data_IF_666027489706
#
_entry.id   IF_666027489706
#
_cell.length_a   1.000
_cell.length_b   1.000
_cell.length_c   1.000
_cell.angle_alpha   90.00
_cell.angle_beta   90.00
_cell.angle_gamma   90.00
#
_symmetry.space_group_name_H-M   'P 1'
#
loop_
_entity.id
_entity.type
_entity.pdbx_description
1 polymer ?
#
# COMPACT_ATOMS: atom_id res chain seq x y z
N UNK A 1 23.11 0.63 -14.18
CA UNK A 1 22.10 1.56 -14.32
C UNK A 1 21.42 1.72 -12.95
N UNK A 2 20.70 3.09 -13.46
CA UNK A 2 20.61 4.02 -12.35
C UNK A 2 18.95 3.46 -12.39
N UNK A 3 18.59 2.77 -11.36
CA UNK A 3 16.83 2.65 -11.17
C UNK A 3 16.46 2.95 -9.89
N UNK A 4 15.16 3.19 -10.23
CA UNK A 4 14.45 4.02 -8.79
C UNK A 4 14.49 2.56 -7.53
N UNK A 5 14.09 2.82 -6.29
CA UNK A 5 14.38 1.60 -5.38
C UNK A 5 13.15 0.68 -5.01
N UNK A 6 11.89 0.88 -5.63
CA UNK A 6 11.20 0.42 -5.56
C UNK A 6 11.34 -1.19 -7.08
N UNK A 7 11.97 -0.41 -7.88
CA UNK A 7 12.68 -1.31 -8.61
C UNK A 7 13.67 -2.68 -8.60
N UNK A 8 14.40 -1.86 -7.63
CA UNK A 8 15.52 -2.52 -7.22
C UNK A 8 15.69 -3.24 -6.03
N UNK A 9 14.34 -2.85 -5.65
CA UNK A 9 13.70 -4.17 -4.72
C UNK A 9 13.21 -5.08 -5.29
N UNK A 10 12.27 -5.02 -5.91
CA UNK A 10 12.10 -5.69 -6.96
C UNK A 10 13.07 -7.07 -7.90
N UNK A 11 14.04 -6.41 -8.56
CA UNK A 11 15.18 -7.21 -8.62
C UNK A 11 15.95 -7.98 -7.50
N UNK A 12 15.78 -7.51 -6.22
CA UNK A 12 16.24 -8.02 -5.06
C UNK A 12 15.34 -9.47 -4.90
N UNK A 13 13.96 -9.02 -4.63
CA UNK A 13 12.78 -9.85 -4.57
C UNK A 13 13.29 -11.25 -5.47
N UNK A 14 13.36 -11.19 -6.29
CA UNK A 14 13.45 -12.18 -7.55
C UNK A 14 14.77 -12.50 -7.74
N UNK A 15 15.82 -12.40 -7.06
CA UNK A 15 17.59 -12.55 -6.79
C UNK A 15 17.59 -13.77 -5.62
N UNK A 16 16.86 -12.96 -4.29
CA UNK A 16 17.30 -13.72 -3.09
C UNK A 16 16.46 -13.85 -2.23
N UNK A 17 15.15 -13.28 -2.81
CA UNK A 17 13.70 -12.90 -1.61
C UNK A 17 12.73 -13.76 -1.68
N UNK A 18 11.49 -13.59 -1.45
CA UNK A 18 10.08 -13.94 -2.04
C UNK A 18 9.64 -14.75 -3.23
N UNK A 19 10.36 -13.59 -4.51
CA UNK A 19 9.86 -13.61 -5.40
C UNK A 19 10.63 -14.97 -6.28
N UNK A 20 11.77 -15.71 -5.42
CA UNK A 20 12.75 -16.60 -6.15
C UNK A 20 12.09 -17.36 -6.59
N UNK A 21 12.46 -17.71 -8.17
CA UNK A 21 11.93 -18.51 -8.84
C UNK A 21 10.44 -18.30 -9.80
N UNK A 22 9.90 -16.92 -9.25
CA UNK A 22 8.51 -16.13 -10.14
C UNK A 22 9.42 -15.76 -11.08
N UNK A 23 8.09 -15.54 -12.18
CA UNK A 23 8.39 -14.86 -13.34
C UNK A 23 7.40 -13.69 -13.53
N UNK A 24 6.14 -13.58 -12.75
CA UNK A 24 5.23 -12.69 -13.07
C UNK A 24 4.38 -12.19 -11.99
N UNK A 25 5.43 -10.84 -11.62
CA UNK A 25 4.91 -10.27 -9.95
C UNK A 25 5.23 -9.06 -9.89
N UNK A 26 4.40 -8.57 -8.73
CA UNK A 26 4.53 -7.37 -9.03
C UNK A 26 5.36 -7.07 -6.78
N UNK A 27 5.91 -6.23 -7.13
CA UNK A 27 6.77 -5.64 -5.42
C UNK A 27 6.17 -4.73 -5.23
N UNK A 28 5.57 -3.93 -4.05
CA UNK A 28 4.94 -3.01 -4.11
C UNK A 28 5.90 -2.55 -2.51
N UNK A 29 6.47 -1.20 -2.15
CA UNK A 29 7.05 -0.79 -1.37
C UNK A 29 6.06 0.10 -0.54
N UNK A 30 6.24 0.21 0.79
CA UNK A 30 5.22 0.69 1.73
C UNK A 30 5.75 1.33 2.97
N UNK A 31 6.90 2.77 2.49
CA UNK A 31 7.78 3.44 3.10
C UNK A 31 6.73 4.87 3.38
N UNK A 32 7.69 6.15 3.17
CA UNK A 32 7.25 7.28 3.51
C UNK A 32 5.67 7.52 2.10
N UNK A 33 6.22 6.92 0.77
CA UNK A 33 5.29 7.24 -0.08
C UNK A 33 4.96 5.15 -0.35
N UNK A 34 4.35 5.12 -1.84
CA UNK A 34 4.04 3.81 -2.17
C UNK A 34 4.80 3.85 -3.60
N UNK A 35 5.58 2.78 -3.60
CA UNK A 35 6.42 2.63 -4.93
C UNK A 35 6.27 1.19 -5.22
N UNK A 36 6.56 0.97 -6.50
CA UNK A 36 6.19 -0.08 -7.15
C UNK A 36 6.91 -0.81 -8.46
N UNK A 37 7.36 -2.20 -8.48
CA UNK A 37 8.15 -2.59 -9.78
C UNK A 37 7.21 -4.33 -9.93
N UNK A 38 7.09 -4.11 -11.52
CA UNK A 38 6.31 -4.77 -11.89
C UNK A 38 7.28 -5.71 -13.10
N UNK A 39 7.22 -7.54 -12.75
CA UNK A 39 8.51 -7.97 -13.21
C UNK A 39 7.34 -9.13 -14.32
N UNK A 40 7.49 -9.28 -15.45
CA UNK A 40 6.80 -9.79 -16.52
C UNK A 40 7.64 -10.87 -17.26
N UNK A 41 7.56 -12.34 -17.22
CA UNK A 41 8.26 -12.86 -17.78
C UNK A 41 9.52 -12.84 -17.59
N UNK A 42 9.62 -13.12 -16.06
CA UNK A 42 11.21 -12.53 -15.74
C UNK A 42 11.92 -11.46 -15.82
N UNK A 43 11.69 -9.99 -16.70
CA UNK A 43 12.01 -9.26 -16.99
C UNK A 43 11.15 -7.93 -15.78
N UNK A 44 12.24 -6.96 -15.12
CA UNK A 44 11.60 -6.02 -15.01
C UNK A 44 10.95 -5.08 -16.46
N UNK A 45 9.57 -4.25 -15.59
CA UNK A 45 8.72 -3.13 -16.83
C UNK A 45 9.58 -2.20 -16.58
N UNK A 46 10.11 -1.31 -17.54
CA UNK A 46 10.82 -0.12 -17.59
C UNK A 46 9.44 0.77 -17.40
N UNK A 47 8.77 0.23 -18.88
CA UNK A 47 7.78 0.97 -20.11
C UNK A 47 8.83 1.68 -21.29
N UNK A 48 8.27 2.71 -21.88
CA UNK A 48 9.06 2.87 -23.09
C UNK A 48 9.80 4.33 -22.72
N UNK A 49 9.44 5.02 -21.50
CA UNK A 49 10.27 5.72 -21.15
C UNK A 49 10.89 5.82 -19.58
N UNK A 50 10.89 4.82 -19.25
CA UNK A 50 11.48 3.84 -18.02
C UNK A 50 10.56 4.55 -16.48
N UNK A 51 9.49 5.29 -17.00
CA UNK A 51 8.42 5.28 -16.10
C UNK A 51 7.70 4.58 -15.61
N UNK A 52 7.42 2.92 -16.13
CA UNK A 52 6.31 2.11 -15.88
C UNK A 52 6.55 1.48 -14.37
N UNK A 53 4.86 1.22 -13.73
CA UNK A 53 5.13 0.59 -12.44
C UNK A 53 4.89 1.66 -11.08
N UNK A 54 4.59 3.34 -11.31
CA UNK A 54 4.07 4.12 -10.69
C UNK A 54 2.85 4.02 -10.48
N UNK A 55 2.27 2.62 -9.81
CA UNK A 55 1.06 1.55 -9.52
C UNK A 55 0.90 2.81 -7.91
N UNK A 56 2.02 3.92 -7.25
CA UNK A 56 1.54 4.45 -5.83
C UNK A 56 0.46 5.41 -6.71
N UNK A 57 0.48 6.08 -7.81
CA UNK A 57 0.08 7.07 -8.61
C UNK A 57 -1.28 6.72 -8.83
N UNK A 58 -1.66 5.46 -9.25
CA UNK A 58 -2.99 5.20 -9.61
C UNK A 58 -4.23 6.12 -8.93
N UNK A 59 -5.43 6.39 -9.71
CA UNK A 59 -6.00 7.43 -8.59
C UNK A 59 -7.41 6.29 -8.41
N UNK A 60 -7.43 6.45 -6.56
CA UNK A 60 -8.47 5.59 -5.66
C UNK A 60 -9.27 6.49 -5.54
N UNK A 61 -9.48 7.61 -5.45
CA UNK A 61 -10.66 8.96 -5.02
C UNK A 61 -10.36 9.91 -6.26
N UNK A 62 -11.41 9.33 -7.30
CA UNK A 62 -11.71 10.65 -7.97
C UNK A 62 -12.45 11.67 -7.82
N UNK A 63 -13.10 12.50 -7.23
CA UNK A 63 -13.99 13.10 -6.47
C UNK A 63 -13.67 13.13 -5.01
N UNK A 64 -13.17 14.52 -4.36
CA UNK A 64 -12.47 15.26 -3.12
C UNK A 64 -10.95 14.20 -3.05
N UNK A 65 -10.68 13.77 -3.64
CA UNK A 65 -9.31 13.04 -3.67
C UNK A 65 -8.26 13.53 -2.65
N UNK A 66 -7.45 13.43 -1.56
CA UNK A 66 -6.74 13.64 -1.08
C UNK A 66 -5.81 14.52 -1.95
N UNK A 67 -4.69 15.81 -1.77
CA UNK A 67 -3.60 16.15 -2.90
C UNK A 67 -2.50 14.94 -2.53
N UNK A 68 -1.79 14.56 -3.46
CA UNK A 68 -0.76 13.92 -3.30
C UNK A 68 0.36 14.76 -4.30
N UNK A 69 1.65 14.71 -3.38
CA UNK A 69 2.84 15.14 -3.76
C UNK A 69 3.37 15.22 -5.27
N UNK A 70 2.70 14.00 -5.95
CA UNK A 70 2.96 14.09 -7.73
C UNK A 70 2.36 15.55 -8.38
N UNK A 71 1.48 16.14 -7.64
CA UNK A 71 0.59 17.39 -8.12
C UNK A 71 -1.07 17.07 -8.41
N UNK A 72 -1.35 15.63 -8.26
CA UNK A 72 -2.84 15.05 -8.67
C UNK A 72 -3.45 15.08 -7.81
N UNK A 73 -4.74 14.47 -7.77
CA UNK A 73 -5.78 14.08 -6.31
C UNK A 73 -5.94 12.76 -6.25
N UNK A 74 -6.16 12.24 -5.19
CA UNK A 74 -6.59 10.56 -4.73
C UNK A 74 -6.13 9.69 -5.26
N UNK A 75 -4.89 9.92 -5.37
CA UNK A 75 -3.54 8.85 -5.54
C UNK A 75 -3.25 7.91 -4.57
N UNK A 76 -2.93 6.65 -4.38
CA UNK A 76 -3.75 5.53 -4.00
C UNK A 76 -2.00 5.94 -2.46
N UNK A 77 -0.70 6.22 -3.13
CA UNK A 77 0.22 6.68 -2.04
C UNK A 77 -0.59 8.02 -0.99
N UNK A 78 -1.35 8.28 -1.67
CA UNK A 78 -2.18 9.91 -0.29
C UNK A 78 -2.74 8.99 0.84
N UNK A 79 -2.91 7.81 0.53
CA UNK A 79 -3.89 7.33 1.70
C UNK A 79 -3.17 6.23 2.19
N UNK A 80 -2.35 5.48 1.47
CA UNK A 80 -1.61 3.77 1.80
C UNK A 80 -0.24 4.19 1.63
N UNK A 81 0.59 5.08 1.72
CA UNK A 81 1.80 5.36 2.30
C UNK A 81 1.58 5.46 3.93
N UNK A 82 2.72 5.80 4.90
CA UNK A 82 3.20 6.01 6.07
C UNK A 82 2.86 7.38 6.22
N UNK A 83 2.94 8.69 5.71
CA UNK A 83 2.46 9.42 5.62
C UNK A 83 1.06 9.92 5.60
N UNK A 84 0.23 8.95 4.36
CA UNK A 84 -1.12 8.56 4.41
C UNK A 84 -1.76 8.00 5.52
N UNK A 85 -1.21 7.22 6.23
CA UNK A 85 -1.39 6.61 7.48
C UNK A 85 -1.63 7.46 8.14
N UNK A 86 -0.40 8.42 8.43
CA UNK A 86 -0.60 10.12 9.74
C UNK A 86 -1.67 10.60 9.50
N UNK A 87 -1.70 11.01 8.10
CA UNK A 87 -2.91 12.24 7.98
C UNK A 87 -4.27 11.36 8.30
N UNK A 88 -4.56 10.42 8.20
CA UNK A 88 -5.84 9.59 8.19
C UNK A 88 -6.10 9.56 9.29
N UNK A 89 -5.13 9.62 10.77
CA UNK A 89 -5.20 9.76 12.05
C UNK A 89 -5.07 11.28 12.35
N UNK A 90 -4.81 12.12 11.98
CA UNK A 90 -5.19 13.48 12.04
C UNK A 90 -6.55 13.84 11.81
N UNK A 91 -6.95 13.29 10.41
CA UNK A 91 -8.71 13.75 9.94
C UNK A 91 -9.18 12.96 10.70
N UNK A 92 -9.37 11.82 11.47
CA UNK A 92 -10.15 11.05 11.85
C UNK A 92 -9.93 11.80 13.30
N UNK A 93 -9.03 12.35 13.71
CA UNK A 93 -9.19 12.65 15.29
C UNK A 93 -9.83 14.15 15.29
N UNK A 94 -9.40 15.44 14.02
CA UNK A 94 -10.50 16.27 14.05
C UNK A 94 -12.02 16.07 13.94
N UNK A 95 -12.46 15.13 12.69
CA UNK A 95 -13.64 15.14 13.01
C UNK A 95 -14.65 14.24 14.04
N UNK A 96 -14.01 13.13 14.50
CA UNK A 96 -14.16 12.18 15.47
C UNK A 96 -14.19 12.77 16.96
N UNK A 97 -14.65 12.27 17.66
CA UNK A 97 -14.94 12.48 19.30
C UNK A 97 -14.75 11.28 20.27
N UNK A 98 -14.50 10.06 19.31
CA UNK A 98 -14.24 8.87 20.38
C UNK A 98 -12.84 9.11 20.94
N UNK A 99 -12.70 8.44 22.16
CA UNK A 99 -11.63 8.16 22.87
C UNK A 99 -10.37 7.48 21.79
N UNK A 100 -9.48 8.23 22.23
CA UNK A 100 -7.92 7.48 21.68
C UNK A 100 -6.76 8.38 22.02
N UNK A 101 -5.82 7.12 22.42
CA UNK A 101 -4.39 7.23 23.13
C UNK A 101 -3.57 7.94 21.82
N UNK A 102 -4.14 8.52 20.70
CA UNK A 102 -3.47 9.26 19.63
C UNK A 102 -3.65 10.94 20.50
N UNK A 103 -4.46 11.42 21.05
CA UNK A 103 -4.95 12.52 21.22
C UNK A 103 -4.42 13.27 22.38
N UNK A 104 -3.52 12.14 22.71
CA UNK A 104 -2.47 12.84 23.80
C UNK A 104 -0.94 13.49 23.10
N UNK A 105 -0.95 13.15 21.82
CA UNK A 105 0.04 13.74 20.74
C UNK A 105 -0.41 15.04 20.20
N UNK A 106 0.85 15.71 19.72
CA UNK A 106 0.72 16.49 18.88
C UNK A 106 0.13 16.60 17.89
N UNK A 107 -0.96 16.66 17.01
CA UNK A 107 -1.29 16.01 16.00
C UNK A 107 -0.56 16.27 14.47
N UNK A 108 0.49 17.55 14.63
CA UNK A 108 1.64 17.57 13.47
C UNK A 108 2.37 16.42 13.55
N UNK A 109 2.83 15.93 14.70
CA UNK A 109 3.83 14.89 15.06
C UNK A 109 3.57 13.51 15.00
N UNK A 110 2.08 13.29 15.21
CA UNK A 110 1.60 11.83 14.62
C UNK A 110 2.40 11.50 13.27
N UNK A 111 2.78 9.98 14.03
CA UNK A 111 3.59 9.14 12.73
C UNK A 111 2.48 7.69 12.12
N UNK A 112 3.04 6.99 11.13
CA UNK A 112 2.32 5.76 10.69
C UNK A 112 2.65 4.43 12.45
N UNK A 113 3.71 4.85 12.78
CA UNK A 113 4.14 4.37 13.77
C UNK A 113 3.28 4.05 15.00
N UNK A 114 3.00 5.75 15.59
CA UNK A 114 2.18 5.88 16.87
C UNK A 114 0.64 5.51 16.53
N UNK A 115 0.37 5.22 14.88
CA UNK A 115 -1.09 4.88 14.68
C UNK A 115 -1.03 2.92 14.89
N UNK A 116 0.54 2.77 14.93
CA UNK A 116 0.74 1.07 15.05
C UNK A 116 0.86 1.06 16.74
N UNK A 117 1.31 1.56 17.29
CA UNK A 117 1.04 1.60 18.82
C UNK A 117 -0.10 1.87 19.65
N UNK A 118 -0.71 2.65 18.63
CA UNK A 118 -2.32 2.60 19.41
C UNK A 118 -2.96 1.50 18.93
N UNK A 119 -3.03 1.48 17.97
CA UNK A 119 -3.72 -0.05 17.43
C UNK A 119 -3.10 -1.50 17.85
N UNK A 120 -2.18 -1.64 19.03
CA UNK A 120 -1.33 -2.72 19.41
C UNK A 120 -1.96 -2.57 20.77
N UNK A 121 -2.17 -1.32 21.58
CA UNK A 121 -3.33 -1.34 22.40
C UNK A 121 -4.51 -0.98 22.48
N UNK A 122 -4.98 -1.49 21.31
CA UNK A 122 -6.61 -1.73 21.06
C UNK A 122 -7.80 -0.34 21.19
N UNK A 123 -6.69 0.77 21.01
CA UNK A 123 -7.44 2.14 20.02
C UNK A 123 -8.19 1.45 19.05
N UNK A 124 -9.75 2.50 18.83
CA UNK A 124 -10.66 1.94 17.93
C UNK A 124 -9.84 2.88 16.88
N UNK A 125 -9.90 3.94 16.78
CA UNK A 125 -9.71 4.90 15.46
C UNK A 125 -8.56 4.23 15.03
N UNK A 126 -7.69 3.73 15.58
CA UNK A 126 -6.08 3.10 14.98
C UNK A 126 -5.81 2.22 14.22
N UNK A 127 -7.21 0.86 14.74
CA UNK A 127 -7.70 0.15 14.21
C UNK A 127 -8.67 0.19 12.90
N UNK A 128 -9.24 1.17 12.85
CA UNK A 128 -9.95 2.10 11.87
C UNK A 128 -9.60 2.07 10.96
N UNK A 129 -8.05 2.82 11.30
CA UNK A 129 -7.37 3.51 10.32
C UNK A 129 -6.46 2.59 9.43
N UNK A 130 -5.74 1.15 10.10
CA UNK A 130 -5.30 -0.22 9.25
C UNK A 130 -6.43 -0.63 8.48
N UNK A 131 -7.66 -1.06 9.14
CA UNK A 131 -8.86 -1.43 7.98
C UNK A 131 -9.14 -0.88 7.09
N UNK A 132 -8.85 0.24 7.05
CA UNK A 132 -9.34 1.96 6.13
C UNK A 132 -8.09 1.61 4.83
N UNK A 133 -7.01 1.69 5.17
CA UNK A 133 -5.51 1.49 4.53
C UNK A 133 -5.98 0.31 4.07
N UNK A 134 -5.87 -0.96 4.55
CA UNK A 134 -5.52 -2.34 3.72
C UNK A 134 -6.62 -2.07 2.82
N UNK A 135 -8.23 -1.96 3.40
CA UNK A 135 -9.20 -2.21 2.71
C UNK A 135 -8.84 -1.42 0.92
N UNK A 136 -8.05 0.00 0.87
CA UNK A 136 -7.66 0.88 -0.26
C UNK A 136 -6.63 0.06 -1.06
N UNK A 137 -5.64 -0.39 0.20
CA UNK A 137 -4.57 -1.98 -0.99
C UNK A 137 -5.25 -2.75 -1.91
N UNK A 138 -6.02 -3.57 -1.19
CA UNK A 138 -6.67 -4.55 -1.40
C UNK A 138 -7.69 -4.53 -2.70
N UNK A 139 -7.81 -3.02 -2.51
CA UNK A 139 -8.94 -2.37 -4.11
C UNK A 139 -8.01 -2.16 -5.14
N UNK A 140 -7.09 -1.22 -4.68
CA UNK A 140 -6.34 -1.35 -5.81
C UNK A 140 -5.29 -2.99 -6.43
N UNK A 141 -4.98 -3.55 -5.43
CA UNK A 141 -4.48 -4.85 -5.87
C UNK A 141 -5.30 -5.85 -6.87
N UNK A 142 -6.31 -5.61 -6.53
CA UNK A 142 -7.78 -6.11 -7.54
C UNK A 142 -7.56 -5.77 -8.92
N UNK A 143 -7.10 -4.37 -8.67
CA UNK A 143 -7.40 -4.16 -10.18
C UNK A 143 -5.71 -4.23 -10.71
N UNK A 144 -4.89 -3.69 -10.31
CA UNK A 144 -3.41 -4.69 -10.56
C UNK A 144 -3.32 -6.23 -11.41
N UNK A 145 -3.48 -6.80 -10.62
CA UNK A 145 -3.96 -8.43 -10.77
C UNK A 145 -5.04 -8.40 -12.09
N UNK A 146 -5.72 -7.53 -11.82
CA UNK A 146 -6.60 -7.63 -13.57
C UNK A 146 -5.78 -7.29 -14.38
N UNK A 147 -4.58 -6.06 -14.49
CA UNK A 147 -4.17 -5.72 -15.11
C UNK A 147 -3.08 -6.53 -15.68
N UNK A 148 -2.39 -7.44 -15.00
CA UNK A 148 -1.04 -7.98 -15.33
C UNK A 148 -0.66 -9.41 -14.67
N UNK A 149 -2.13 -9.90 -14.28
CA UNK A 149 -2.19 -11.89 -13.41
C UNK A 149 -0.93 -11.71 -13.25
N UNK A 150 -0.38 -11.49 -12.10
CA UNK A 150 1.01 -11.62 -11.41
C UNK A 150 0.49 -13.44 -10.46
N UNK A 151 1.72 -14.22 -10.23
CA UNK A 151 1.84 -15.12 -9.29
C UNK A 151 1.68 -14.71 -7.92
N UNK A 152 2.18 -13.24 -7.80
CA UNK A 152 2.09 -12.61 -6.52
C UNK A 152 2.43 -11.15 -6.52
N UNK A 153 1.99 -10.74 -5.21
CA UNK A 153 1.77 -9.20 -5.37
C UNK A 153 3.07 -9.24 -3.57
N UNK A 154 4.03 -8.58 -3.90
CA UNK A 154 4.83 -8.51 -2.38
C UNK A 154 4.82 -7.77 -2.14
N UNK A 155 4.96 -7.28 -0.73
CA UNK A 155 4.32 -6.10 -0.03
C UNK A 155 6.19 -6.29 0.74
N UNK A 156 6.71 -5.09 0.68
CA UNK A 156 8.09 -4.26 1.52
C UNK A 156 8.08 -3.39 2.00
N UNK A 157 8.70 -2.65 3.26
CA UNK A 157 8.32 -1.37 4.04
C UNK A 157 8.19 -1.12 5.08
N UNK A 158 8.27 -0.49 6.02
CA UNK A 158 7.98 -0.56 7.50
C UNK A 158 6.70 -0.86 7.47
N UNK A 159 5.55 -0.32 6.47
CA UNK A 159 4.32 -0.76 7.30
C UNK A 159 3.60 -2.04 7.11
N UNK A 160 4.49 -2.89 6.50
CA UNK A 160 4.49 -4.22 6.38
C UNK A 160 4.88 -4.98 7.81
N UNK A 161 5.42 -4.39 8.64
CA UNK A 161 5.53 -4.68 10.08
C UNK A 161 4.18 -4.43 10.88
N UNK A 162 3.47 -3.91 10.38
CA UNK A 162 1.96 -3.65 11.51
C UNK A 162 1.37 -5.50 10.70
N UNK A 163 1.83 -6.73 9.82
CA UNK A 163 1.52 -8.08 10.11
C UNK A 163 0.09 -8.01 9.67
N UNK A 164 -0.81 -9.01 10.72
CA UNK A 164 -1.81 -8.93 10.36
C UNK A 164 -3.42 -7.79 10.44
N UNK A 165 -2.47 -6.80 11.21
CA UNK A 165 -3.48 -5.30 10.99
C UNK A 165 -3.35 -4.82 9.50
N UNK A 166 -2.72 -5.15 8.99
CA UNK A 166 -2.53 -4.66 7.69
C UNK A 166 -2.76 -5.47 6.74
N UNK A 167 -2.61 -6.97 6.56
CA UNK A 167 -1.86 -7.93 5.85
C UNK A 167 -3.66 -8.19 5.84
N UNK A 168 -4.34 -8.73 6.83
CA UNK A 168 -6.03 -9.45 6.89
C UNK A 168 -6.89 -8.12 5.96
N UNK A 169 -7.12 -6.93 6.03
CA UNK A 169 -7.87 -6.32 5.37
C UNK A 169 -7.49 -5.80 4.11
N UNK A 170 -6.11 -6.38 3.23
CA UNK A 170 -5.79 -6.19 2.48
C UNK A 170 -6.45 -7.44 1.47
N UNK A 171 -5.85 -8.83 1.94
CA UNK A 171 -6.45 -10.15 1.53
C UNK A 171 -7.73 -9.91 1.65
N UNK A 172 -8.75 -9.79 2.90
CA UNK A 172 -10.38 -9.30 2.39
C UNK A 172 -10.52 -8.75 1.26
N UNK A 173 -10.29 -7.25 1.22
CA UNK A 173 -10.69 -6.33 0.01
C UNK A 173 -9.97 -6.83 -1.22
N UNK A 174 -9.32 -7.13 -1.55
CA UNK A 174 -8.48 -7.86 -2.53
C UNK A 174 -9.64 -9.24 -3.02
N UNK A 175 -9.34 -9.77 -2.29
CA UNK A 175 -10.64 -11.25 -2.44
C UNK A 175 -12.07 -10.82 -2.67
N UNK A 176 -13.16 -10.10 -2.41
CA UNK A 176 -14.06 -9.71 -2.56
C UNK A 176 -14.20 -8.80 -4.15
N UNK A 177 -12.84 -7.75 -5.00
CA UNK A 177 -12.98 -6.57 -5.64
C UNK A 177 -12.46 -7.53 -6.92
N UNK A 178 -11.51 -8.94 -6.59
CA UNK A 178 -10.96 -9.72 -7.88
C UNK A 178 -12.13 -10.04 -8.78
N UNK A 179 -11.94 -9.99 -10.08
CA UNK A 179 -12.10 -11.14 -10.56
C UNK A 179 -12.46 -12.43 -10.60
N UNK A 180 -13.52 -13.60 -10.44
CA UNK A 180 -13.62 -14.76 -9.93
C UNK A 180 -12.59 -15.74 -10.50
N UNK A 181 -12.41 -15.37 -12.17
CA UNK A 181 -11.21 -16.18 -12.58
C UNK A 181 -9.95 -16.32 -11.93
N UNK A 182 -9.76 -15.28 -10.77
CA UNK A 182 -8.01 -15.29 -9.94
C UNK A 182 -8.03 -15.54 -9.17
N UNK A 183 -9.67 -15.95 -8.52
CA UNK A 183 -9.55 -16.25 -7.22
C UNK A 183 -8.89 -17.41 -6.62
N UNK A 184 -7.97 -17.29 -5.52
CA UNK A 184 -6.54 -18.84 -5.23
C UNK A 184 -5.64 -18.52 -6.40
N UNK A 185 -5.40 -17.80 -6.98
CA UNK A 185 -4.33 -17.99 -7.85
C UNK A 185 -2.87 -16.70 -7.52
N UNK A 186 -3.31 -15.34 -7.27
CA UNK A 186 -2.33 -14.69 -7.18
C UNK A 186 -2.05 -14.61 -5.24
N UNK A 187 -1.14 -14.87 -5.48
CA UNK A 187 -0.47 -14.95 -3.22
C UNK A 187 -0.44 -13.71 -3.19
#
# INVERSE_FOLDING_TARGET
ALTNDANAAAIGEMTYGAARGMKDFIVITLGTGVGSGIVIGGNLVYGHDGFAGELGHVIMRRNNGRQCGCGRQGCLEAYASATGVARTAREYLEIRKDESVLRDLDPDEITSKDVYDAAMKNDKIALEIFEATGSMLGEAFADFVAFSSPEAIILFGGLTKAGDLIMNPIKRSMEKNMLKVYAGKTK
#
